data_IF_776329856418
#
_entry.id   IF_776329856418
#
_cell.length_a   1.000
_cell.length_b   1.000
_cell.length_c   1.000
_cell.angle_alpha   90.00
_cell.angle_beta   90.00
_cell.angle_gamma   90.00
#
_symmetry.space_group_name_H-M   'P 1'
#
loop_
_entity.id
_entity.type
_entity.pdbx_description
1 polymer ?
#
# COMPACT_ATOMS: atom_id res chain seq x y z
N UNK A 1 -10.26 -3.67 16.62
CA UNK A 1 -9.71 -4.18 15.44
C UNK A 1 -8.45 -3.33 15.02
N UNK A 2 -7.09 -4.39 14.99
CA UNK A 2 -5.94 -3.78 14.97
C UNK A 2 -5.29 -4.59 13.45
N UNK A 3 -4.73 -3.01 12.79
CA UNK A 3 -3.97 -3.74 11.45
C UNK A 3 -2.04 -3.75 12.19
N UNK A 4 -1.94 -4.31 11.57
CA UNK A 4 -0.27 -4.48 11.12
C UNK A 4 0.05 -4.70 9.74
N UNK A 5 0.88 -3.31 9.38
CA UNK A 5 1.28 -3.01 7.89
C UNK A 5 2.99 -4.13 8.11
N UNK A 6 3.88 -4.39 6.83
CA UNK A 6 5.27 -4.48 7.04
C UNK A 6 6.03 -3.37 7.22
N UNK A 7 5.82 -2.47 6.35
CA UNK A 7 6.57 -1.18 6.81
C UNK A 7 5.76 0.22 7.15
N UNK A 8 6.20 0.86 8.07
CA UNK A 8 5.36 2.23 7.97
C UNK A 8 6.44 3.28 7.88
N UNK A 9 5.72 4.47 7.17
CA UNK A 9 6.40 5.74 7.21
C UNK A 9 5.77 6.98 7.98
N UNK A 10 6.20 8.09 8.48
CA UNK A 10 5.20 9.39 8.33
C UNK A 10 5.66 10.36 7.25
N UNK A 11 4.41 10.60 6.82
CA UNK A 11 4.22 11.84 5.66
C UNK A 11 4.25 13.18 6.27
N UNK A 12 4.88 14.55 5.73
CA UNK A 12 5.01 15.61 5.96
C UNK A 12 3.69 15.98 6.81
N UNK A 13 2.50 15.93 6.65
CA UNK A 13 1.24 16.04 7.67
C UNK A 13 1.33 14.68 8.56
N UNK A 14 2.29 14.34 9.15
CA UNK A 14 2.28 13.11 10.16
C UNK A 14 1.03 12.45 10.10
N UNK A 15 0.60 12.28 9.14
CA UNK A 15 -0.35 11.02 8.68
C UNK A 15 0.85 9.68 8.41
N UNK A 16 0.11 8.80 8.73
CA UNK A 16 0.88 7.46 8.48
C UNK A 16 0.84 6.63 6.69
N UNK A 17 1.79 6.73 6.28
CA UNK A 17 2.62 5.71 4.71
C UNK A 17 1.96 4.35 4.93
N UNK A 18 1.96 3.20 4.65
CA UNK A 18 2.07 1.88 5.00
C UNK A 18 2.23 1.44 4.02
N UNK A 19 3.55 0.55 3.61
CA UNK A 19 4.76 -0.23 2.76
C UNK A 19 4.12 -1.80 2.78
N UNK A 20 3.20 -2.46 1.83
CA UNK A 20 3.15 -3.85 2.11
C UNK A 20 4.01 -4.52 0.84
N UNK A 21 4.95 -5.86 1.54
CA UNK A 21 5.41 -6.39 0.93
C UNK A 21 4.63 -7.51 -0.01
N UNK A 22 4.65 -7.27 -1.15
CA UNK A 22 3.66 -8.63 -1.85
C UNK A 22 4.27 -9.23 -2.38
N UNK A 23 4.43 -10.91 -2.02
CA UNK A 23 5.14 -11.72 -3.24
C UNK A 23 4.22 -11.82 -4.11
N UNK A 24 5.08 -12.20 -5.28
CA UNK A 24 4.63 -12.56 -6.71
C UNK A 24 4.12 -13.76 -7.08
N UNK A 25 3.85 -14.55 -6.05
CA UNK A 25 2.78 -15.75 -6.30
C UNK A 25 1.39 -15.60 -6.15
N UNK A 26 1.09 -14.19 -5.65
CA UNK A 26 -0.51 -13.86 -5.69
C UNK A 26 -0.83 -13.41 -6.87
N UNK A 27 -0.10 -12.93 -8.30
CA UNK A 27 -0.57 -12.18 -9.44
C UNK A 27 -0.05 -14.02 -10.50
N UNK A 28 0.22 -14.70 -10.04
CA UNK A 28 0.75 -15.88 -11.00
C UNK A 28 -0.60 -16.96 -10.68
N UNK A 29 -1.77 -17.10 -9.87
CA UNK A 29 -2.60 -17.65 -8.98
C UNK A 29 -3.72 -16.75 -9.22
N UNK A 30 -4.10 -17.68 -10.22
CA UNK A 30 -5.87 -17.42 -10.76
C UNK A 30 -6.75 -17.46 -10.08
N UNK A 31 -6.85 -18.46 -8.62
CA UNK A 31 -7.58 -18.60 -7.97
C UNK A 31 -7.78 -17.24 -6.77
N UNK A 32 -7.48 -16.48 -7.25
CA UNK A 32 -7.34 -15.32 -6.02
C UNK A 32 -7.80 -14.09 -6.89
N UNK A 33 -8.52 -14.14 -7.56
CA UNK A 33 -9.30 -12.94 -8.45
C UNK A 33 -10.77 -12.43 -7.71
N UNK A 34 -11.24 -13.50 -7.41
CA UNK A 34 -12.62 -13.75 -6.03
C UNK A 34 -13.44 -13.30 -7.29
N UNK A 35 -13.79 -12.56 -8.83
CA UNK A 35 -15.17 -12.66 -9.35
C UNK A 35 -16.03 -11.50 -9.09
N UNK A 36 -15.05 -9.97 -8.01
CA UNK A 36 -16.23 -9.23 -7.81
C UNK A 36 -16.47 -8.63 -9.41
N UNK A 37 -17.97 -7.61 -8.78
CA UNK A 37 -18.43 -6.92 -9.93
C UNK A 37 -17.66 -5.35 -9.45
N UNK A 38 -17.83 -4.56 -10.48
CA UNK A 38 -17.15 -3.66 -10.24
C UNK A 38 -17.82 -2.07 -9.40
N UNK A 39 -18.78 -2.38 -8.99
CA UNK A 39 -19.72 -1.83 -7.95
C UNK A 39 -19.24 -2.15 -6.66
N UNK A 40 -19.36 -3.25 -6.19
CA UNK A 40 -18.61 -3.81 -5.17
C UNK A 40 -17.06 -3.66 -4.63
N UNK A 41 -16.53 -3.13 -5.75
CA UNK A 41 -15.01 -2.73 -5.93
C UNK A 41 -15.05 -1.39 -5.74
N UNK A 42 -15.86 -0.59 -5.69
CA UNK A 42 -15.49 1.30 -5.22
C UNK A 42 -16.37 1.13 -3.83
N UNK A 43 -17.25 -0.13 -3.75
CA UNK A 43 -17.61 0.23 -2.25
C UNK A 43 -16.47 -0.27 -1.05
N UNK A 44 -15.71 -1.51 -1.45
CA UNK A 44 -14.55 -1.85 -0.90
C UNK A 44 -13.75 -0.56 -0.65
N UNK A 45 -13.64 -0.15 -1.87
CA UNK A 45 -12.60 0.77 -1.84
C UNK A 45 -12.73 2.38 -0.55
N UNK A 46 -13.80 2.91 -0.95
CA UNK A 46 -14.39 3.78 0.02
C UNK A 46 -14.16 3.25 1.29
N UNK A 47 -14.71 2.04 1.63
CA UNK A 47 -14.90 1.90 2.98
C UNK A 47 -13.38 1.24 3.46
N UNK A 48 -12.69 1.31 2.56
CA UNK A 48 -11.20 0.99 3.16
C UNK A 48 -10.29 2.20 3.44
N UNK A 49 -10.77 3.13 2.56
CA UNK A 49 -10.10 4.47 2.45
C UNK A 49 -10.40 4.94 4.34
N UNK A 50 -11.94 5.18 4.44
CA UNK A 50 -12.38 5.73 5.70
C UNK A 50 -11.98 5.03 6.73
N UNK A 51 -11.26 3.57 6.94
CA UNK A 51 -11.09 2.88 7.78
C UNK A 51 -9.66 2.94 8.32
N UNK A 52 -8.89 3.16 6.99
CA UNK A 52 -7.85 3.52 7.47
C UNK A 52 -6.68 5.16 7.72
N UNK A 53 -8.22 6.10 6.98
CA UNK A 53 -7.95 7.53 7.54
C UNK A 53 -8.20 7.55 9.03
N UNK A 54 -9.43 6.88 9.34
CA UNK A 54 -9.43 6.47 11.41
C UNK A 54 -8.54 6.25 11.56
N UNK A 55 -7.48 5.19 11.19
CA UNK A 55 -6.60 4.79 11.95
C UNK A 55 -5.06 5.76 11.80
N UNK A 56 -4.82 6.86 11.11
CA UNK A 56 -4.32 7.73 10.86
C UNK A 56 -3.01 7.09 9.71
N UNK A 57 -3.78 6.23 8.89
CA UNK A 57 -3.31 5.87 7.50
C UNK A 57 -3.61 6.69 6.29
N UNK A 58 -3.11 7.30 5.74
CA UNK A 58 -3.33 8.29 4.77
C UNK A 58 -3.26 7.32 2.77
N UNK A 59 -2.52 6.60 3.16
CA UNK A 59 -2.14 6.02 1.96
C UNK A 59 -1.35 4.59 2.42
N UNK A 60 -1.63 3.32 1.43
CA UNK A 60 -0.58 1.80 1.10
C UNK A 60 0.03 1.91 0.20
N UNK A 61 0.95 1.42 0.07
CA UNK A 61 1.82 1.45 -1.09
C UNK A 61 2.46 -0.08 -1.28
N UNK A 62 2.10 -1.07 -2.85
CA UNK A 62 2.44 -2.62 -2.47
C UNK A 62 3.88 -2.39 -3.00
N UNK A 63 4.41 -3.45 -2.99
CA UNK A 63 6.24 -3.57 -3.69
C UNK A 63 6.11 -4.74 -3.65
N UNK A 64 7.33 -5.33 -4.78
CA UNK A 64 7.64 -6.80 -4.51
C UNK A 64 8.89 -6.61 -4.21
N UNK A 65 9.64 -8.03 -3.81
CA UNK A 65 10.88 -8.28 -3.66
C UNK A 65 11.72 -7.54 -4.40
N UNK A 66 11.75 -8.24 -5.86
CA UNK A 66 11.90 -6.89 -6.96
C UNK A 66 12.25 -5.77 -6.55
N UNK A 67 11.22 -5.17 -6.76
CA UNK A 67 11.16 -3.29 -6.49
C UNK A 67 12.07 -3.02 -5.39
N UNK A 68 12.29 -3.80 -4.51
CA UNK A 68 13.62 -3.61 -3.12
C UNK A 68 14.71 -4.14 -3.97
N UNK A 69 14.92 -4.56 -4.78
CA UNK A 69 16.62 -5.56 -4.95
C UNK A 69 16.97 -3.88 -6.14
N UNK A 70 15.64 -3.57 -6.99
CA UNK A 70 16.03 -2.95 -7.75
C UNK A 70 15.85 -0.95 -7.30
N UNK A 71 15.65 -1.07 -6.05
CA UNK A 71 15.67 0.24 -5.22
C UNK A 71 15.04 1.35 -5.83
N UNK A 72 15.14 1.80 -7.45
CA UNK A 72 14.17 3.10 -7.85
C UNK A 72 12.66 2.54 -7.87
N UNK A 73 12.49 1.61 -8.16
CA UNK A 73 10.83 0.96 -8.68
C UNK A 73 10.37 1.34 -7.00
N UNK A 74 10.89 0.89 -5.56
CA UNK A 74 10.43 0.98 -4.66
C UNK A 74 10.51 2.38 -4.21
N UNK A 75 11.51 3.18 -4.22
CA UNK A 75 11.61 4.72 -4.01
C UNK A 75 10.70 5.84 -4.91
N UNK A 76 10.37 5.09 -6.37
CA UNK A 76 9.19 5.95 -6.86
C UNK A 76 7.85 5.37 -6.60
N UNK A 77 7.53 4.34 -5.97
CA UNK A 77 5.74 3.99 -5.39
C UNK A 77 5.52 4.36 -3.59
N UNK A 78 7.16 4.51 -3.24
CA UNK A 78 6.71 5.57 -1.64
C UNK A 78 6.77 6.44 -2.25
N UNK A 79 7.56 7.26 -2.91
CA UNK A 79 7.16 8.75 -3.12
C UNK A 79 6.17 8.92 -3.81
N UNK A 80 5.48 8.28 -4.64
CA UNK A 80 3.94 8.69 -5.29
C UNK A 80 2.86 8.47 -3.78
N UNK A 81 3.61 7.32 -2.96
CA UNK A 81 2.46 7.58 -1.66
C UNK A 81 2.48 8.37 -0.86
N UNK A 82 3.57 9.41 -0.84
CA UNK A 82 3.49 10.44 0.31
C UNK A 82 4.88 10.13 0.72
N UNK A 83 5.74 9.03 0.81
CA UNK A 83 7.27 8.66 2.04
C UNK A 83 7.59 10.21 1.70
N UNK A 84 8.04 10.52 2.26
CA UNK A 84 9.50 11.94 1.48
C UNK A 84 11.11 10.86 1.86
N UNK A 85 11.82 11.72 0.59
CA UNK A 85 12.90 11.16 0.64
C UNK A 85 13.77 11.66 1.85
N UNK A 86 14.65 11.00 2.19
CA UNK A 86 15.89 11.79 3.15
C UNK A 86 16.61 12.25 2.74
N UNK A 87 17.61 13.82 2.87
CA UNK A 87 18.00 14.03 2.18
C UNK A 87 19.28 14.09 3.32
N UNK A 88 20.09 13.45 2.74
CA UNK A 88 21.62 13.33 3.54
C UNK A 88 22.68 14.15 3.15
#
# INVERSE_FOLDING_TARGET
MSFRVDFAWYSASGRIVAGELDGEEKYVNPSMTQGKSISAIVQDERERENLLSKCGISNIFRFTFQDALQRQPLIKKAVQAGVQKAVY
#
